data_IF_999516223987
#
_entry.id   IF_999516223987
#
_cell.length_a   1.000
_cell.length_b   1.000
_cell.length_c   1.000
_cell.angle_alpha   90.00
_cell.angle_beta   90.00
_cell.angle_gamma   90.00
#
_symmetry.space_group_name_H-M   'P 1'
#
loop_
_entity.id
_entity.type
_entity.pdbx_description
1 polymer ?
#
# COMPACT_ATOMS: atom_id res chain seq x y z
N UNK A 1 18.16 2.46 -0.99
CA UNK A 1 18.02 1.05 -0.46
C UNK A 1 18.30 0.17 -1.29
N UNK A 2 17.58 0.00 -2.63
CA UNK A 2 17.68 -1.48 -3.51
C UNK A 2 18.56 -0.49 -4.92
N UNK A 3 19.12 -1.25 -5.76
CA UNK A 3 20.18 -0.72 -6.56
C UNK A 3 19.55 -1.20 -7.95
N UNK A 4 18.48 -0.39 -8.51
CA UNK A 4 17.99 -1.71 -10.23
C UNK A 4 18.93 -1.16 -11.22
N UNK A 5 19.31 -2.50 -11.53
CA UNK A 5 20.07 -2.54 -12.76
C UNK A 5 19.06 -2.21 -14.48
N UNK A 6 19.44 -1.66 -15.29
CA UNK A 6 18.56 -1.93 -16.65
C UNK A 6 19.04 -3.25 -17.21
N UNK A 7 17.78 -3.60 -17.88
CA UNK A 7 17.90 -4.73 -18.14
C UNK A 7 17.28 -5.01 -19.41
N UNK A 8 15.45 -4.86 -19.46
CA UNK A 8 14.98 -4.48 -20.62
C UNK A 8 14.74 -2.93 -20.85
N UNK A 9 14.96 -2.35 -19.78
CA UNK A 9 13.98 -1.00 -19.43
C UNK A 9 15.66 -0.23 -19.29
N UNK A 10 15.66 0.88 -19.81
CA UNK A 10 16.04 2.04 -18.79
C UNK A 10 16.36 2.20 -17.33
N UNK A 11 16.82 2.14 -16.37
CA UNK A 11 16.34 2.77 -15.02
C UNK A 11 17.39 3.70 -14.37
N UNK A 12 16.65 4.52 -14.08
CA UNK A 12 17.27 6.35 -13.79
C UNK A 12 17.34 6.32 -12.15
N UNK A 13 18.61 6.13 -11.59
CA UNK A 13 18.33 6.33 -10.20
C UNK A 13 19.08 6.86 -9.54
N UNK A 14 18.36 7.94 -8.16
CA UNK A 14 18.92 8.98 -7.38
C UNK A 14 18.52 8.37 -6.00
N UNK A 15 19.67 8.54 -5.43
CA UNK A 15 20.01 8.66 -3.89
C UNK A 15 20.04 10.04 -3.03
N UNK A 16 18.94 10.08 -2.15
CA UNK A 16 18.66 10.85 -1.47
C UNK A 16 19.61 11.43 -0.60
N UNK A 17 20.66 12.66 -0.18
CA UNK A 17 21.72 13.56 -0.20
C UNK A 17 23.25 12.85 -0.72
N UNK A 18 22.92 11.95 -1.86
CA UNK A 18 24.12 12.10 -2.56
C UNK A 18 23.58 12.62 -4.29
N UNK A 19 22.66 12.12 -5.06
CA UNK A 19 22.27 12.74 -6.57
C UNK A 19 21.26 13.84 -6.05
N UNK A 20 20.73 13.56 -4.67
CA UNK A 20 19.29 15.25 -4.94
C UNK A 20 19.46 15.16 -3.96
N UNK A 21 18.64 16.48 -3.30
CA UNK A 21 17.99 17.07 -2.13
C UNK A 21 17.36 16.31 -1.23
N UNK A 22 16.33 15.97 -1.62
CA UNK A 22 15.02 15.82 -1.45
C UNK A 22 14.07 14.82 -2.38
N UNK A 23 13.10 14.02 -1.92
CA UNK A 23 12.11 13.21 -2.91
C UNK A 23 11.55 14.05 -4.18
N UNK A 24 10.99 15.64 -2.95
CA UNK A 24 10.35 16.23 -3.64
C UNK A 24 11.17 16.68 -5.10
N UNK A 25 12.55 17.39 -4.92
CA UNK A 25 13.46 17.99 -6.25
C UNK A 25 13.49 16.40 -7.29
N UNK A 26 14.17 15.64 -6.24
CA UNK A 26 14.38 14.37 -7.59
C UNK A 26 12.85 14.08 -8.40
N UNK A 27 11.78 13.74 -7.40
CA UNK A 27 10.21 13.71 -8.48
C UNK A 27 9.97 15.01 -9.03
N UNK A 28 10.27 16.39 -8.97
CA UNK A 28 10.04 17.32 -10.16
C UNK A 28 10.61 17.10 -10.87
N UNK A 29 12.25 16.45 -10.79
CA UNK A 29 12.94 16.73 -12.00
C UNK A 29 12.49 15.67 -12.73
N UNK A 30 12.34 14.04 -11.97
CA UNK A 30 11.62 13.13 -12.89
C UNK A 30 10.51 13.29 -13.78
N UNK A 31 9.97 13.82 -13.46
CA UNK A 31 8.60 14.44 -14.41
C UNK A 31 8.97 14.97 -15.63
N UNK A 32 9.97 15.44 -15.73
CA UNK A 32 9.99 16.04 -16.98
C UNK A 32 11.31 15.17 -17.46
N UNK A 33 11.06 13.99 -17.09
CA UNK A 33 12.47 13.07 -18.14
C UNK A 33 11.08 12.05 -18.97
N UNK A 34 9.99 12.13 -18.96
CA UNK A 34 9.22 11.45 -19.59
C UNK A 34 9.44 9.85 -18.85
N UNK A 35 9.15 9.68 -17.97
CA UNK A 35 9.27 8.34 -17.24
C UNK A 35 8.32 7.46 -17.65
N UNK A 36 8.20 6.41 -17.74
CA UNK A 36 6.98 5.18 -17.85
C UNK A 36 6.25 5.15 -16.36
N UNK A 37 7.45 4.60 -15.34
CA UNK A 37 6.83 3.83 -14.60
C UNK A 37 8.05 4.79 -13.73
N UNK A 38 7.23 5.11 -11.96
CA UNK A 38 7.93 6.09 -11.05
C UNK A 38 8.03 5.43 -9.65
N UNK A 39 9.40 5.16 -9.33
CA UNK A 39 9.22 4.09 -8.29
C UNK A 39 9.69 5.19 -6.92
N UNK A 40 9.07 5.56 -6.07
CA UNK A 40 9.57 6.47 -5.06
C UNK A 40 9.93 5.50 -3.64
N UNK A 41 10.43 5.63 -3.33
CA UNK A 41 11.22 4.98 -1.79
C UNK A 41 10.13 4.50 -1.37
N UNK A 42 9.84 5.97 -0.42
CA UNK A 42 8.54 5.75 0.80
C UNK A 42 8.27 7.22 0.81
N UNK A 43 6.76 7.46 1.25
CA UNK A 43 5.92 8.75 1.49
C UNK A 43 5.93 8.94 3.03
N UNK A 44 7.06 9.78 3.59
CA UNK A 44 6.85 9.78 4.94
C UNK A 44 5.88 11.15 5.07
N UNK A 45 6.04 12.32 4.30
CA UNK A 45 5.56 13.72 4.85
C UNK A 45 4.51 14.35 3.91
N UNK A 46 3.81 15.29 3.72
CA UNK A 46 2.86 15.63 3.32
C UNK A 46 3.68 16.08 1.61
N UNK A 47 4.52 16.92 1.86
CA UNK A 47 5.75 17.48 0.45
C UNK A 47 5.19 16.40 -0.33
N UNK A 48 6.18 15.10 0.01
CA UNK A 48 6.70 14.23 -0.73
C UNK A 48 5.25 13.10 -1.19
N UNK A 49 4.27 13.37 -0.54
CA UNK A 49 2.66 12.55 -0.75
C UNK A 49 2.09 13.94 -1.49
N UNK A 50 2.53 15.15 -1.59
CA UNK A 50 1.47 15.96 -2.33
C UNK A 50 1.77 16.11 -3.96
N UNK A 51 3.30 15.84 -3.96
CA UNK A 51 4.23 15.42 -5.69
C UNK A 51 3.90 14.40 -6.21
N UNK A 52 3.70 13.06 -4.97
CA UNK A 52 3.57 11.66 -5.99
C UNK A 52 2.18 12.02 -6.10
N UNK A 53 0.89 12.51 -4.95
CA UNK A 53 -0.26 12.23 -6.20
C UNK A 53 -0.62 13.37 -7.52
N UNK A 54 0.42 14.39 -7.40
CA UNK A 54 0.46 15.19 -8.35
C UNK A 54 0.82 13.85 -9.56
N UNK A 55 2.17 14.07 -9.52
CA UNK A 55 2.61 12.92 -10.81
C UNK A 55 1.69 11.54 -11.38
N UNK A 56 0.95 11.03 -10.05
CA UNK A 56 -0.21 10.16 -10.22
C UNK A 56 -1.33 10.96 -11.52
N UNK A 57 -1.94 11.67 -11.13
CA UNK A 57 -3.27 12.81 -11.52
C UNK A 57 -2.23 13.13 -13.26
N UNK A 58 -1.15 13.23 -13.57
CA UNK A 58 -0.32 13.45 -14.43
C UNK A 58 -0.30 12.23 -15.49
N UNK A 59 -0.51 11.08 -15.45
CA UNK A 59 -0.72 9.83 -15.44
C UNK A 59 0.59 9.05 -15.49
N UNK A 60 0.78 9.24 -14.67
CA UNK A 60 2.14 7.97 -14.17
C UNK A 60 2.53 7.55 -13.47
N UNK A 61 2.50 6.16 -13.84
CA UNK A 61 2.40 5.25 -12.82
C UNK A 61 3.37 5.10 -11.55
N UNK A 62 3.02 5.48 -10.94
CA UNK A 62 3.89 5.31 -9.12
C UNK A 62 3.53 4.09 -8.34
N UNK A 63 4.66 3.85 -8.18
CA UNK A 63 4.94 2.92 -7.23
C UNK A 63 5.16 3.63 -5.92
N UNK A 64 4.68 3.22 -4.27
CA UNK A 64 5.34 3.99 -3.30
C UNK A 64 5.31 3.31 -2.41
N UNK A 65 5.66 3.55 -0.69
CA UNK A 65 5.70 2.26 0.12
C UNK A 65 5.32 3.34 1.34
N UNK A 66 4.51 2.53 2.50
CA UNK A 66 4.27 3.51 3.72
C UNK A 66 4.53 2.54 4.70
N UNK A 67 4.76 2.64 5.82
CA UNK A 67 4.82 2.00 6.98
C UNK A 67 3.65 1.44 7.86
N UNK A 68 2.95 1.59 7.06
CA UNK A 68 0.96 1.17 7.76
C UNK A 68 0.71 -0.40 7.30
N UNK A 69 0.11 -0.77 8.29
CA UNK A 69 -0.65 -2.75 8.40
C UNK A 69 -2.41 -2.09 7.28
N UNK A 70 -2.48 -2.78 6.82
CA UNK A 70 -3.92 -2.60 6.22
C UNK A 70 -4.21 -1.66 4.96
N UNK A 71 -4.69 -2.00 4.49
CA UNK A 71 -5.26 -0.68 3.18
C UNK A 71 -5.67 0.19 3.79
N UNK A 72 -6.79 -0.21 4.27
CA UNK A 72 -7.69 1.12 5.50
C UNK A 72 -7.11 2.09 6.07
N UNK A 73 -6.01 1.41 7.03
CA UNK A 73 -4.93 2.36 7.36
C UNK A 73 -4.08 3.20 6.43
N UNK A 74 -4.09 2.74 5.21
CA UNK A 74 -2.85 2.88 4.73
C UNK A 74 -3.62 4.57 3.57
N UNK A 75 -4.99 4.60 3.68
CA UNK A 75 -5.70 5.36 2.62
C UNK A 75 -5.94 6.26 4.01
N UNK A 76 -5.63 5.93 4.95
CA UNK A 76 -6.75 7.00 6.03
C UNK A 76 -4.98 7.70 6.10
N UNK A 77 -4.15 7.17 6.48
CA UNK A 77 -2.31 7.36 6.51
C UNK A 77 -1.82 8.29 5.60
N UNK A 78 -2.75 8.69 4.35
CA UNK A 78 -2.32 9.31 3.13
C UNK A 78 -3.04 10.75 3.64
N UNK A 79 -4.16 10.79 3.65
CA UNK A 79 -5.53 11.50 4.05
C UNK A 79 -4.64 12.15 4.97
N UNK A 80 -4.58 11.97 5.87
CA UNK A 80 -4.15 12.62 7.23
C UNK A 80 -3.03 13.80 7.76
N UNK A 81 -2.41 12.74 6.87
CA UNK A 81 -0.95 13.99 6.55
C UNK A 81 -1.30 15.63 5.83
N UNK A 82 -2.49 15.27 5.27
CA UNK A 82 -3.04 16.57 5.35
C UNK A 82 -3.92 17.71 6.08
N UNK A 83 -3.58 18.52 6.03
CA UNK A 83 -4.08 20.07 6.65
C UNK A 83 -5.76 19.43 6.17
N UNK A 84 -6.98 19.51 7.77
CA UNK A 84 -8.06 19.34 7.78
C UNK A 84 -9.22 20.09 6.66
N UNK A 85 -8.98 20.77 6.32
CA UNK A 85 -9.21 22.10 5.06
C UNK A 85 -9.27 20.96 4.18
N UNK A 86 -8.05 20.46 3.78
CA UNK A 86 -7.77 19.84 2.29
C UNK A 86 -7.99 18.06 2.40
N UNK A 87 -8.34 17.39 3.30
CA UNK A 87 -8.20 16.14 3.48
C UNK A 87 -9.55 15.57 2.53
N UNK A 88 -10.58 16.16 2.32
CA UNK A 88 -12.07 16.18 1.58
C UNK A 88 -11.28 16.48 0.15
N UNK A 89 -10.71 17.07 -0.23
CA UNK A 89 -10.08 17.40 -1.78
C UNK A 89 -9.04 16.03 -2.24
N UNK A 90 -8.15 15.78 -1.02
CA UNK A 90 -7.16 14.55 -1.23
C UNK A 90 -7.91 13.45 -1.24
N UNK A 91 -9.20 13.35 -0.51
CA UNK A 91 -9.72 11.84 -0.62
C UNK A 91 -10.09 12.14 -1.92
N UNK A 92 -10.77 12.72 -2.50
CA UNK A 92 -11.31 12.79 -3.83
C UNK A 92 -9.61 12.47 -4.60
N UNK A 93 -8.71 13.38 -4.87
CA UNK A 93 -7.86 12.91 -5.97
C UNK A 93 -7.50 11.76 -5.59
N UNK A 94 -7.02 11.21 -3.80
CA UNK A 94 -6.52 9.56 -4.23
C UNK A 94 -7.67 8.70 -4.42
N UNK A 95 -8.61 8.93 -4.65
CA UNK A 95 -10.27 8.05 -5.16
C UNK A 95 -10.16 7.71 -6.76
N UNK A 96 -9.43 8.71 -7.21
CA UNK A 96 -9.52 8.73 -8.62
C UNK A 96 -7.94 8.02 -9.33
N UNK A 97 -7.07 8.27 -8.25
CA UNK A 97 -5.13 7.52 -9.05
C UNK A 97 -5.07 6.14 -7.97
N UNK A 98 -5.59 6.14 -7.13
CA UNK A 98 -5.29 4.92 -6.46
C UNK A 98 -5.50 3.48 -7.29
N UNK A 99 -4.87 2.64 -7.17
CA UNK A 99 -5.13 1.32 -7.84
C UNK A 99 -5.03 0.11 -7.54
N UNK A 100 -3.93 0.04 -6.65
CA UNK A 100 -4.09 -0.92 -5.55
C UNK A 100 -3.12 -0.76 -4.28
N UNK A 101 -3.46 -1.43 -3.11
CA UNK A 101 -2.68 -1.19 -2.03
C UNK A 101 -2.30 -2.59 -1.35
N UNK A 102 -1.00 -2.91 -1.05
CA UNK A 102 -0.46 -4.19 -0.99
C UNK A 102 0.08 -3.78 0.16
N UNK A 103 -0.68 -4.60 1.31
CA UNK A 103 0.20 -4.95 2.72
C UNK A 103 0.84 -5.95 3.13
N UNK A 104 1.64 -5.75 3.68
CA UNK A 104 2.75 -6.99 3.71
C UNK A 104 3.22 -6.88 5.47
N UNK A 105 2.95 -8.22 6.22
CA UNK A 105 3.36 -8.24 7.67
C UNK A 105 4.55 -9.93 7.27
N UNK A 106 5.42 -9.62 8.31
CA UNK A 106 6.52 -10.78 8.43
C UNK A 106 6.13 -11.14 9.35
N UNK A 107 5.55 -12.66 9.31
CA UNK A 107 4.94 -13.41 10.66
C UNK A 107 6.00 -14.79 11.08
N UNK A 108 6.08 -14.88 12.01
CA UNK A 108 7.21 -16.40 12.72
C UNK A 108 6.28 -17.56 11.91
N UNK A 109 7.56 -18.18 11.02
CA UNK A 109 7.46 -19.82 10.38
C UNK A 109 7.84 -21.10 11.55
N UNK A 110 6.88 -22.13 10.94
CA UNK A 110 7.34 -23.25 12.06
C UNK A 110 8.62 -23.62 11.74
N UNK A 111 9.47 -23.63 11.13
CA UNK A 111 10.94 -23.55 10.45
C UNK A 111 11.86 -23.09 11.35
N UNK A 112 11.64 -21.85 12.34
CA UNK A 112 12.52 -20.47 13.04
C UNK A 112 12.44 -19.88 11.82
N UNK A 113 12.29 -19.45 10.70
CA UNK A 113 12.35 -18.18 9.65
C UNK A 113 11.33 -17.32 10.18
N UNK A 114 10.91 -16.57 8.99
CA UNK A 114 9.44 -15.86 8.75
C UNK A 114 8.83 -16.11 7.26
N UNK A 115 7.74 -15.95 7.54
CA UNK A 115 6.92 -16.14 6.09
C UNK A 115 6.05 -14.76 5.80
N UNK A 116 6.49 -14.42 4.88
CA UNK A 116 5.07 -12.69 4.32
C UNK A 116 3.75 -13.61 4.32
N UNK A 117 3.12 -12.94 4.87
CA UNK A 117 1.16 -12.43 4.84
C UNK A 117 1.08 -10.77 4.05
N UNK A 118 -0.10 -11.31 3.56
CA UNK A 118 -0.75 -10.32 2.82
C UNK A 118 -1.47 -9.95 2.44
N UNK A 119 -1.95 -8.68 2.53
CA UNK A 119 -3.78 -8.05 2.00
C UNK A 119 -3.47 -7.24 1.25
N UNK A 120 -4.43 -7.85 0.07
CA UNK A 120 -4.10 -7.27 -1.32
C UNK A 120 -5.43 -6.72 -1.72
N UNK A 121 -5.82 -5.25 -1.91
CA UNK A 121 -6.88 -4.23 -1.97
C UNK A 121 -6.23 -3.89 -3.90
N UNK A 122 -7.63 -4.04 -4.60
CA UNK A 122 -8.05 -3.18 -6.07
C UNK A 122 -8.58 -2.61 -6.06
N UNK A 123 -8.90 -1.13 -6.13
CA UNK A 123 -9.59 -0.15 -6.38
C UNK A 123 -10.74 -0.78 -7.15
N UNK A 124 -11.93 -0.66 -6.77
CA UNK A 124 -13.51 -1.35 -7.69
C UNK A 124 -13.72 0.71 -7.16
N UNK A 125 -14.82 0.85 -7.81
CA UNK A 125 -16.18 1.48 -8.25
C UNK A 125 -16.42 1.75 -6.82
N UNK A 126 -16.76 0.56 -6.20
CA UNK A 126 -17.50 0.75 -4.81
C UNK A 126 -16.37 1.22 -4.04
N UNK A 127 -14.98 0.62 -3.68
CA UNK A 127 -14.03 1.10 -2.84
C UNK A 127 -13.73 2.70 -3.31
N UNK A 128 -13.24 3.24 -4.60
CA UNK A 128 -13.18 4.51 -4.97
C UNK A 128 -14.10 5.56 -4.27
N UNK A 129 -15.78 5.40 -4.36
CA UNK A 129 -16.27 5.87 -3.53
C UNK A 129 -16.59 5.87 -2.11
N UNK A 130 -15.98 4.62 -1.89
CA UNK A 130 -16.03 4.75 0.01
C UNK A 130 -15.04 5.37 0.31
N UNK A 131 -13.49 5.85 -0.46
CA UNK A 131 -12.86 6.58 -0.06
C UNK A 131 -12.99 7.99 -0.32
N UNK A 132 -13.65 8.53 -1.77
CA UNK A 132 -14.17 9.62 -1.98
C UNK A 132 -15.45 10.65 -0.71
N UNK A 133 -16.00 9.69 -0.18
CA UNK A 133 -17.22 9.90 0.86
C UNK A 133 -16.48 9.50 2.47
N UNK A 134 -15.46 9.29 2.74
CA UNK A 134 -14.65 9.24 4.30
C UNK A 134 -15.71 7.77 4.61
N UNK A 135 -15.62 6.58 4.03
CA UNK A 135 -15.85 5.85 4.34
C UNK A 135 -14.88 3.90 4.67
N UNK A 136 -13.63 4.84 4.85
CA UNK A 136 -12.75 4.54 4.61
C UNK A 136 -12.74 2.69 5.74
N UNK A 137 -13.60 2.93 7.06
CA UNK A 137 -13.57 1.63 7.35
C UNK A 137 -14.51 0.69 7.35
N UNK A 138 -15.38 0.98 6.08
CA UNK A 138 -15.94 -0.50 5.26
C UNK A 138 -15.16 -1.21 4.42
N UNK A 139 -13.68 -0.33 3.96
CA UNK A 139 -13.32 -0.96 2.82
C UNK A 139 -12.88 -2.90 3.16
N UNK A 140 -12.74 -2.70 5.04
CA UNK A 140 -12.01 -3.93 5.37
C UNK A 140 -13.04 -5.37 5.03
N UNK A 141 -14.23 -5.05 4.80
CA UNK A 141 -15.63 -5.50 5.12
C UNK A 141 -16.01 -6.11 2.87
N UNK A 142 -15.29 -4.94 2.45
CA UNK A 142 -15.50 -5.37 0.69
C UNK A 142 -14.04 -5.97 0.65
N UNK A 143 -12.74 -6.06 1.30
CA UNK A 143 -11.75 -6.79 0.37
C UNK A 143 -12.27 -8.32 1.42
N UNK A 144 -12.81 -8.58 2.09
CA UNK A 144 -13.36 -10.23 2.95
C UNK A 144 -13.95 -10.40 1.76
N UNK A 145 -14.66 -9.52 1.44
CA UNK A 145 -16.24 -10.44 0.32
C UNK A 145 -15.68 -10.84 -1.00
N UNK A 146 -14.39 -9.82 -1.44
CA UNK A 146 -14.10 -9.93 -2.82
C UNK A 146 -13.04 -10.37 -3.22
N UNK A 147 -13.02 -11.92 -2.52
CA UNK A 147 -11.59 -12.80 -2.88
C UNK A 147 -11.85 -13.04 -4.79
N UNK A 148 -13.02 -12.95 -4.91
CA UNK A 148 -13.21 -13.44 -6.48
C UNK A 148 -12.50 -12.54 -7.89
N UNK A 149 -12.30 -11.34 -6.78
CA UNK A 149 -11.56 -10.58 -7.46
C UNK A 149 -10.04 -10.20 -7.74
N UNK A 150 -9.74 -11.17 -6.71
CA UNK A 150 -8.18 -11.35 -6.30
C UNK A 150 -7.80 -10.46 -5.25
N UNK A 151 -8.61 -9.83 -4.30
CA UNK A 151 -8.55 -9.37 -2.91
C UNK A 151 -8.31 -10.03 -1.98
N UNK A 152 -7.60 -10.33 -1.17
CA UNK A 152 -6.76 -10.98 0.01
C UNK A 152 -6.94 -9.89 1.29
N UNK A 153 -7.84 -10.41 2.36
CA UNK A 153 -7.68 -9.83 3.73
C UNK A 153 -6.48 -10.61 4.23
N UNK A 154 -5.85 -9.85 5.68
CA UNK A 154 -5.08 -10.18 6.13
C UNK A 154 -5.18 -11.84 6.70
N UNK A 155 -6.18 -11.54 7.09
CA UNK A 155 -7.00 -12.99 8.00
C UNK A 155 -7.03 -14.49 6.89
N UNK A 156 -7.73 -13.68 5.87
CA UNK A 156 -7.53 -14.81 5.03
C UNK A 156 -6.09 -15.28 4.81
N UNK A 157 -4.96 -14.48 4.76
CA UNK A 157 -3.64 -15.14 4.19
C UNK A 157 -3.27 -15.52 5.35
N UNK A 158 -3.29 -15.53 6.63
CA UNK A 158 -3.37 -16.27 7.94
C UNK A 158 -3.76 -17.66 7.96
N UNK A 159 -4.94 -17.45 7.75
CA UNK A 159 -5.32 -18.77 7.41
C UNK A 159 -4.60 -19.72 6.75
N UNK A 160 -4.63 -19.11 5.35
CA UNK A 160 -4.03 -20.07 3.94
C UNK A 160 -2.48 -20.65 4.92
N UNK A 161 -1.63 -19.88 5.49
CA UNK A 161 -0.57 -20.01 6.10
C UNK A 161 -0.72 -21.02 7.21
N UNK A 162 -1.67 -20.80 8.07
CA UNK A 162 -1.89 -21.89 9.26
C UNK A 162 -2.22 -23.46 8.28
N UNK A 163 -3.31 -23.12 7.77
CA UNK A 163 -3.59 -24.25 6.78
C UNK A 163 -2.90 -25.18 6.14
N UNK A 164 -1.71 -24.38 4.99
CA UNK A 164 -0.53 -24.97 4.59
C UNK A 164 0.83 -25.18 5.48
N UNK A 165 0.03 -25.22 6.84
CA UNK A 165 1.40 -26.02 8.11
C UNK A 165 2.67 -24.59 8.07
N UNK A 166 2.43 -23.84 7.59
CA UNK A 166 3.28 -22.73 7.52
C UNK A 166 3.68 -21.73 8.78
N UNK A 167 2.88 -21.84 9.82
CA UNK A 167 2.99 -20.76 10.85
C UNK A 167 1.88 -22.17 11.89
N UNK A 168 1.87 -21.53 13.41
CA UNK A 168 1.53 -21.84 14.14
C UNK A 168 -0.25 -21.31 14.04
N UNK A 169 -1.21 -21.81 15.20
CA UNK A 169 -2.78 -21.14 15.29
C UNK A 169 -2.22 -20.28 15.72
N UNK A 170 -1.30 -20.26 17.03
CA UNK A 170 -0.94 -18.93 17.63
C UNK A 170 -0.68 -17.46 17.35
N UNK A 171 0.40 -18.40 16.33
CA UNK A 171 0.84 -16.79 15.32
C UNK A 171 -0.36 -16.26 14.96
N UNK A 172 -0.66 -17.19 13.82
CA UNK A 172 -1.77 -16.81 13.11
C UNK A 172 -3.58 -15.72 13.85
N UNK A 173 -3.18 -16.12 14.57
CA UNK A 173 -4.27 -15.31 16.41
C UNK A 173 -3.73 -14.02 16.11
N UNK A 174 -2.16 -13.78 16.65
CA UNK A 174 -1.50 -12.76 17.16
C UNK A 174 -1.39 -11.90 16.09
N UNK A 175 -1.02 -12.21 14.76
CA UNK A 175 -0.84 -11.35 13.81
C UNK A 175 -2.65 -11.28 13.13
N UNK A 176 -3.65 -11.68 13.66
CA UNK A 176 -4.85 -11.28 13.06
C UNK A 176 -5.73 -9.75 12.91
N UNK A 177 -6.08 -9.43 11.84
CA UNK A 177 -6.91 -8.06 12.24
C UNK A 177 -8.46 -8.55 12.96
N UNK A 178 -8.90 -9.71 12.81
CA UNK A 178 -9.85 -9.91 13.54
C UNK A 178 -10.12 -11.24 14.31
N UNK A 179 -8.87 -11.26 15.27
CA UNK A 179 -8.49 -12.97 15.91
C UNK A 179 -9.70 -13.50 16.27
N UNK A 180 -10.85 -13.43 16.70
CA UNK A 180 -12.00 -14.04 17.27
C UNK A 180 -12.65 -14.40 16.06
N UNK A 181 -12.98 -13.75 14.67
CA UNK A 181 -13.61 -14.34 13.99
C UNK A 181 -12.48 -15.32 13.21
N UNK A 182 -11.10 -15.21 12.68
CA UNK A 182 -10.24 -16.19 12.70
C UNK A 182 -10.07 -17.51 13.19
N UNK A 183 -10.59 -17.34 14.77
CA UNK A 183 -10.29 -18.37 15.72
C UNK A 183 -11.32 -19.38 15.38
N UNK A 184 -12.47 -18.89 14.85
CA UNK A 184 -13.75 -19.81 14.52
C UNK A 184 -13.01 -20.55 13.25
N UNK A 185 -12.50 -20.63 12.04
CA UNK A 185 -12.29 -20.76 11.07
C UNK A 185 -11.23 -21.70 11.15
N UNK A 186 -10.01 -21.78 12.06
CA UNK A 186 -8.48 -22.97 12.18
C UNK A 186 -8.34 -23.41 13.74
#
# INVERSE_FOLDING_TARGET
EHLHRHQKSIVSQREINVDTDSYVTALRAALRQSPDVILLGEMRDYETINVAMTAAETGHLLFSTLHTIGAANTIDRIIDVFPANQQRQIAVQLSLVLNAVVSQQLVPSLDGGRVPAFEIMTVTPAIRNMIRENKVPQIDGVIYSSAKDGMISMDSSLQQLYQSKKISRETALTYATNPEMLARRI
#
